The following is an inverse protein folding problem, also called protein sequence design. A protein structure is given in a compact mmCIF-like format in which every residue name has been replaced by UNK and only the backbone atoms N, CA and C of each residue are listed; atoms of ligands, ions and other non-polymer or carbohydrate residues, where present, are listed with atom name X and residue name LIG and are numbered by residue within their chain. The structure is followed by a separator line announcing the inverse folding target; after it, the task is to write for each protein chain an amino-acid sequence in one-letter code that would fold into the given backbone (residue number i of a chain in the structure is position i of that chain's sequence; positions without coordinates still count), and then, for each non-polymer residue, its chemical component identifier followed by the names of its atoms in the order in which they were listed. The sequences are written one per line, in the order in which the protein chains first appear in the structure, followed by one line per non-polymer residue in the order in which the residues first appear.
data_IF_051389915138
#
_entry.id   IF_051389915138
#
_cell.length_a   1.000
_cell.length_b   1.000
_cell.length_c   1.000
_cell.angle_alpha   90.00
_cell.angle_beta   90.00
_cell.angle_gamma   90.00
#
_symmetry.space_group_name_H-M   'P 1'
#
loop_
_entity.id
_entity.type
_entity.pdbx_description
1 polymer ?
#
# COMPACT_ATOMS: atom_id res chain seq x y z
N UNK A 1 16.19 36.70 -41.55
CA UNK A 1 15.21 36.68 -40.13
C UNK A 1 14.62 35.47 -40.05
N UNK A 2 13.84 35.47 -40.83
CA UNK A 2 12.93 34.45 -40.76
C UNK A 2 13.56 33.03 -40.45
N UNK A 3 14.53 32.72 -40.89
CA UNK A 3 15.05 31.48 -40.72
C UNK A 3 15.64 30.92 -39.33
N UNK A 4 16.34 32.02 -38.50
CA UNK A 4 16.73 32.01 -37.40
C UNK A 4 15.30 32.03 -36.36
N UNK A 5 13.80 32.62 -36.24
CA UNK A 5 13.47 31.71 -35.49
C UNK A 5 12.66 30.36 -35.44
N UNK A 6 12.68 30.45 -36.41
CA UNK A 6 12.22 28.74 -37.36
C UNK A 6 12.94 27.53 -35.99
N UNK A 7 14.54 27.93 -35.68
CA UNK A 7 14.93 26.95 -35.54
C UNK A 7 15.07 27.05 -33.77
N UNK A 8 14.43 28.48 -33.37
CA UNK A 8 14.41 28.83 -32.23
C UNK A 8 13.36 27.97 -31.42
N UNK A 9 12.23 28.05 -32.34
CA UNK A 9 10.26 27.42 -32.15
C UNK A 9 11.23 26.05 -31.97
N UNK A 10 11.62 25.02 -32.57
CA UNK A 10 11.43 24.04 -32.58
C UNK A 10 12.24 23.35 -31.76
N UNK A 11 13.53 23.99 -30.95
CA UNK A 11 13.93 23.79 -30.01
C UNK A 11 13.38 23.62 -28.39
N UNK A 12 12.11 25.23 -28.32
CA UNK A 12 11.22 25.17 -27.41
C UNK A 12 10.24 24.36 -27.21
N UNK A 13 9.66 23.61 -28.46
CA UNK A 13 8.93 22.60 -28.76
C UNK A 13 9.37 21.04 -28.33
N UNK A 14 10.75 21.09 -28.62
CA UNK A 14 11.26 19.54 -27.65
C UNK A 14 12.26 19.87 -26.36
N UNK A 15 11.95 20.72 -25.88
CA UNK A 15 12.28 20.67 -24.31
C UNK A 15 10.42 20.72 -23.52
N UNK A 16 9.70 21.54 -23.83
CA UNK A 16 8.22 21.16 -23.88
C UNK A 16 7.89 19.79 -24.05
N UNK A 17 7.87 19.17 -24.74
CA UNK A 17 6.98 17.83 -24.85
C UNK A 17 8.09 16.72 -23.63
N UNK A 18 9.39 17.19 -23.04
CA UNK A 18 9.42 16.45 -22.09
C UNK A 18 9.07 16.46 -20.58
N UNK A 19 8.88 18.20 -20.22
CA UNK A 19 8.38 18.85 -19.20
C UNK A 19 6.59 17.90 -18.81
N UNK A 20 5.87 18.01 -20.01
CA UNK A 20 4.38 17.00 -20.00
C UNK A 20 4.32 15.40 -19.66
N UNK A 21 5.27 14.87 -19.79
CA UNK A 21 5.31 13.36 -19.96
C UNK A 21 5.55 13.18 -18.10
N UNK A 22 5.84 14.21 -17.27
CA UNK A 22 6.26 13.86 -16.12
C UNK A 22 5.09 13.94 -15.24
N UNK A 23 3.96 14.36 -15.67
CA UNK A 23 2.69 14.97 -14.82
C UNK A 23 1.58 14.33 -14.41
N UNK A 24 1.68 12.93 -15.32
CA UNK A 24 0.56 11.38 -15.33
C UNK A 24 0.63 10.58 -15.18
N UNK A 25 1.31 10.34 -14.10
CA UNK A 25 1.53 9.21 -13.39
C UNK A 25 0.52 9.29 -12.31
N UNK A 26 -0.72 8.92 -12.22
CA UNK A 26 -1.52 9.47 -11.07
C UNK A 26 -1.07 8.99 -9.81
N UNK A 27 -1.22 9.45 -8.83
CA UNK A 27 -0.99 9.58 -7.52
C UNK A 27 -2.18 8.08 -6.81
N UNK A 28 -2.52 7.41 -7.67
CA UNK A 28 -3.43 6.70 -7.56
C UNK A 28 -2.79 5.26 -6.78
N UNK A 29 -1.78 6.10 -6.24
CA UNK A 29 -1.31 4.83 -5.03
C UNK A 29 -2.62 3.65 -4.52
N UNK A 30 -2.96 1.88 -4.86
CA UNK A 30 -3.72 1.14 -4.83
C UNK A 30 -4.16 1.24 -3.45
N UNK A 31 -5.13 0.42 -2.93
CA UNK A 31 -5.49 0.10 -1.79
C UNK A 31 -4.50 -0.83 -1.49
N UNK A 32 -4.17 -1.57 -0.62
CA UNK A 32 -2.90 -2.70 -0.15
C UNK A 32 -1.13 -2.87 -1.23
N UNK A 33 -1.06 -1.39 -1.53
CA UNK A 33 0.18 -1.37 -2.22
C UNK A 33 0.74 -0.44 -0.90
N UNK A 34 0.60 -0.78 -0.30
CA UNK A 34 1.67 -0.29 1.05
C UNK A 34 3.28 0.15 0.72
N UNK A 35 4.15 -0.21 0.33
CA UNK A 35 5.39 0.13 -0.45
C UNK A 35 5.35 1.17 -1.35
N UNK A 36 4.22 1.14 -2.21
CA UNK A 36 4.19 2.44 -3.32
C UNK A 36 4.78 2.38 -4.29
N UNK A 37 5.02 0.95 -4.65
CA UNK A 37 5.98 0.81 -5.82
C UNK A 37 5.16 0.80 -6.95
N UNK A 38 3.65 0.71 -6.56
CA UNK A 38 2.42 0.41 -7.77
C UNK A 38 1.74 -0.61 -8.18
N UNK A 39 2.80 -1.97 -7.09
CA UNK A 39 2.02 -3.33 -7.26
C UNK A 39 1.19 -3.57 -5.86
N UNK A 40 0.42 -4.48 -5.62
CA UNK A 40 -0.35 -5.47 -4.40
C UNK A 40 0.61 -6.80 -4.53
N UNK A 41 1.41 -6.62 -3.79
CA UNK A 41 2.37 -8.39 -3.83
C UNK A 41 2.87 -8.69 -2.41
N UNK A 42 3.61 -9.53 -1.90
CA UNK A 42 4.08 -10.28 -1.07
C UNK A 42 4.83 -9.03 -0.11
N UNK A 43 5.95 -8.37 -0.80
CA UNK A 43 6.54 -7.33 -0.14
C UNK A 43 5.75 -6.57 0.92
N UNK A 44 4.20 -5.88 0.24
CA UNK A 44 3.69 -5.47 0.93
C UNK A 44 2.81 -6.28 2.16
N UNK A 45 2.28 -7.56 2.37
CA UNK A 45 2.28 -8.25 2.91
C UNK A 45 3.43 -8.05 4.25
N UNK A 46 4.84 -8.41 3.52
CA UNK A 46 6.06 -8.34 4.64
C UNK A 46 6.01 -6.89 5.25
N UNK A 47 5.83 -5.70 4.74
CA UNK A 47 5.96 -4.45 4.98
C UNK A 47 4.91 -4.58 6.42
N UNK A 48 3.22 -5.14 6.34
CA UNK A 48 2.58 -4.75 6.94
C UNK A 48 3.29 -5.90 8.35
N UNK A 49 3.42 -7.15 8.48
CA UNK A 49 4.08 -7.75 9.21
C UNK A 49 5.05 -7.49 10.06
N UNK A 50 6.23 -6.32 9.57
CA UNK A 50 6.77 -5.88 9.91
C UNK A 50 6.51 -4.41 10.74
N UNK A 51 5.47 -3.69 10.57
CA UNK A 51 4.95 -3.00 11.26
C UNK A 51 4.49 -3.23 12.33
N UNK A 52 3.17 -4.36 12.40
CA UNK A 52 2.59 -5.45 13.13
C UNK A 52 3.31 -5.63 14.30
N UNK A 53 4.50 -6.16 14.02
CA UNK A 53 5.55 -6.94 14.94
C UNK A 53 6.74 -5.73 15.39
N UNK A 54 6.46 -4.54 14.92
CA UNK A 54 7.34 -3.43 15.79
C UNK A 54 8.21 -2.87 15.55
N UNK A 55 8.78 -3.54 14.49
CA UNK A 55 10.12 -3.82 13.19
C UNK A 55 10.21 -2.60 12.55
N UNK A 56 9.60 -1.62 12.25
CA UNK A 56 9.01 -0.50 11.24
C UNK A 56 8.31 -0.10 11.98
N UNK A 57 8.23 1.37 11.04
CA UNK A 57 7.05 2.77 11.12
C UNK A 57 6.61 2.44 9.76
N UNK A 58 5.02 2.99 9.91
CA UNK A 58 4.47 3.34 8.49
C UNK A 58 4.13 4.89 8.60
N UNK A 59 4.44 5.40 7.80
CA UNK A 59 3.71 6.63 7.39
C UNK A 59 2.32 6.48 7.43
N UNK A 60 1.39 7.66 7.89
CA UNK A 60 0.11 7.76 7.55
C UNK A 60 -0.79 7.40 6.26
N UNK A 61 0.23 7.74 4.62
CA UNK A 61 -0.66 7.07 3.87
C UNK A 61 -0.19 5.76 3.38
N UNK A 62 0.72 4.89 4.15
CA UNK A 62 0.63 3.85 3.88
C UNK A 62 0.12 3.21 4.99
N UNK A 63 -0.34 3.34 6.08
CA UNK A 63 -1.08 2.49 7.13
C UNK A 63 -2.36 2.79 6.49
N UNK A 64 -2.68 3.75 5.57
CA UNK A 64 -4.43 4.22 4.80
C UNK A 64 -4.37 2.96 4.06
N UNK A 65 -3.10 2.53 3.32
CA UNK A 65 -3.11 1.55 2.06
C UNK A 65 -3.35 0.35 3.01
N UNK A 66 -2.84 0.22 3.92
CA UNK A 66 -1.98 -1.14 4.49
C UNK A 66 -3.84 -1.45 5.34
N UNK A 67 -4.44 -0.97 5.88
CA UNK A 67 -6.03 -0.92 6.19
C UNK A 67 -6.76 -1.76 5.68
N UNK A 68 -6.58 -3.01 5.30
CA UNK A 68 -8.10 -3.40 3.90
C UNK A 68 -9.35 -4.22 4.72
N UNK A 69 -9.42 -4.76 5.90
CA UNK A 69 -9.93 -5.05 6.41
C UNK A 69 -11.68 -3.97 6.98
N UNK A 70 -10.66 -2.60 7.61
CA UNK A 70 -11.64 -1.42 7.94
C UNK A 70 -11.89 -1.38 9.25
N UNK A 71 -10.82 -2.02 10.11
CA UNK A 71 -11.23 -1.79 11.41
C UNK A 71 -10.55 -0.98 12.39
N UNK A 72 -9.67 -0.12 11.81
CA UNK A 72 -8.87 0.81 11.59
C UNK A 72 -7.52 0.38 12.68
N UNK A 73 -7.01 -0.92 12.31
CA UNK A 73 -5.91 -1.23 12.76
C UNK A 73 -4.87 -1.86 11.94
N UNK A 74 -3.64 -1.88 12.10
CA UNK A 74 -3.03 -2.49 10.65
C UNK A 74 -1.90 -3.68 11.67
N UNK A 75 -2.30 -4.89 10.68
CA UNK A 75 -2.45 -6.31 11.41
C UNK A 75 -1.75 -7.16 10.65
N UNK A 76 -1.60 -8.47 10.85
CA UNK A 76 -1.64 -9.47 10.33
C UNK A 76 -3.38 -10.02 9.32
N UNK A 77 -3.51 -9.42 9.58
CA UNK A 77 -5.53 -9.47 9.24
C UNK A 77 -5.35 -9.03 7.79
N UNK A 78 -4.81 -7.30 7.58
CA UNK A 78 -4.69 -7.14 6.47
C UNK A 78 -3.27 -7.57 5.33
N UNK A 79 -1.89 -8.31 6.18
CA UNK A 79 -1.05 -8.67 5.45
C UNK A 79 -1.71 -9.74 4.66
N UNK A 80 -2.57 -10.92 5.42
CA UNK A 80 -3.53 -11.79 4.80
C UNK A 80 -3.99 -11.30 3.34
N UNK A 81 -5.04 -10.03 3.35
CA UNK A 81 -5.66 -9.37 2.04
C UNK A 81 -5.32 -9.30 1.18
N UNK A 82 -4.05 -8.38 1.99
CA UNK A 82 -2.53 -8.32 0.34
C UNK A 82 -2.58 -9.81 -0.09
N UNK A 83 -2.01 -10.61 0.27
CA UNK A 83 -1.43 -11.92 -0.19
C UNK A 83 -2.62 -12.72 -1.27
N UNK A 84 -3.97 -12.27 -0.67
CA UNK A 84 -4.98 -12.85 -1.14
C UNK A 84 -5.61 -12.43 -2.48
N UNK A 85 -5.38 -10.52 -2.83
CA UNK A 85 -5.03 -9.73 -3.73
C UNK A 85 -4.05 -10.16 -4.59
N UNK A 86 -2.51 -10.57 -4.51
CA UNK A 86 -1.57 -10.72 -4.81
C UNK A 86 -1.53 -12.17 -5.46
N UNK A 87 -2.46 -12.81 -4.94
CA UNK A 87 -3.01 -14.57 -5.83
C UNK A 87 -3.90 -14.21 -6.36
N UNK A 88 -4.58 -13.19 -6.82
CA UNK A 88 -6.35 -12.88 -7.64
C UNK A 88 -7.48 -13.32 -6.83
N UNK A 89 -7.37 -13.63 -5.79
CA UNK A 89 -8.58 -14.60 -4.72
C UNK A 89 -9.15 -12.95 -4.27
N UNK A 90 -10.25 -13.58 -3.82
CA UNK A 90 -11.05 -12.42 -3.33
C UNK A 90 -10.64 -12.32 -1.97
N UNK A 91 -10.72 -10.98 -1.82
CA UNK A 91 -11.07 -10.15 -0.27
C UNK A 91 -12.52 -10.31 0.22
N UNK A 92 -12.61 -11.52 1.63
CA UNK A 92 -13.66 -11.40 2.01
C UNK A 92 -14.42 -9.78 2.24
N UNK A 93 -15.35 -10.08 2.40
CA UNK A 93 -16.18 -8.41 2.43
C UNK A 93 -16.20 -7.89 4.22
N UNK A 94 -15.41 -7.19 4.67
CA UNK A 94 -15.36 -6.54 5.76
C UNK A 94 -16.41 -6.66 6.52
N UNK A 95 -16.73 -7.97 7.42
CA UNK A 95 -17.40 -8.11 8.54
C UNK A 95 -17.18 -7.35 9.08
N UNK A 96 -18.34 -6.39 9.43
CA UNK A 96 -19.25 -5.66 10.83
C UNK A 96 -18.30 -5.81 11.56
N UNK A 97 -17.60 -5.38 12.95
CA UNK A 97 -17.16 -6.03 13.83
C UNK A 97 -17.94 -5.69 14.90
N UNK A 98 -18.77 -6.78 15.38
CA UNK A 98 -19.51 -7.33 16.03
C UNK A 98 -19.34 -8.33 17.25
N UNK A 99 -18.18 -8.63 16.90
CA UNK A 99 -17.26 -9.49 18.10
C UNK A 99 -16.02 -9.58 18.59
N UNK A 100 -15.89 -9.10 19.55
CA UNK A 100 -14.68 -9.07 20.55
C UNK A 100 -14.34 -9.99 20.65
N UNK A 101 -12.65 -9.99 19.66
CA UNK A 101 -11.98 -11.37 19.30
C UNK A 101 -11.20 -10.86 20.62
N UNK A 102 -11.57 -11.81 22.08
CA UNK A 102 -10.83 -11.98 23.29
C UNK A 102 -9.46 -12.02 22.89
N UNK A 103 -8.85 -11.33 23.24
CA UNK A 103 -7.20 -11.90 23.41
C UNK A 103 -6.97 -13.15 23.72
N UNK A 104 -5.66 -13.87 22.92
CA UNK A 104 -5.70 -15.22 23.50
C UNK A 104 -4.92 -15.38 25.46
N UNK A 105 -6.23 -15.93 25.60
CA UNK A 105 -6.20 -16.30 27.17
C UNK A 105 -5.34 -17.53 27.43
N UNK A 106 -4.06 -16.48 27.91
CA UNK A 106 -2.83 -17.45 28.33
C UNK A 106 -3.40 -18.00 29.82
N UNK A 107 -4.26 -19.04 29.53
CA UNK A 107 -4.51 -20.35 30.73
C UNK A 107 -2.72 -21.11 30.83
N UNK A 108 -2.54 -20.48 32.37
CA UNK A 108 -1.84 -20.92 33.13
C UNK A 108 -0.88 -22.46 32.71
N UNK A 109 0.22 -22.89 32.40
CA UNK A 109 0.49 -23.95 32.40
C UNK A 109 0.32 -24.45 34.18
N UNK A 110 -1.00 -25.18 34.79
CA UNK A 110 -0.81 -25.57 36.31
C UNK A 110 -0.37 -27.00 35.53
N UNK A 111 1.05 -27.88 35.64
CA UNK A 111 0.96 -29.07 35.64
C UNK A 111 0.79 -29.35 37.43
N UNK A 112 0.05 -29.85 37.48
CA UNK A 112 -0.08 -30.65 38.66
C UNK A 112 1.01 -31.29 39.08
N UNK A 113 1.71 -31.53 40.12
CA UNK A 113 3.20 -32.98 39.97
C UNK A 113 2.27 -34.63 40.01
#
# INVERSE_FOLDING_TARGET
MKRLFSILSAAVMLLSIAAVIVYAAGDGKNRGDVNGDGKVDSADALLVMKYDAGLTKLSENEIKRADLNGDGNVDSCDAVCILRIAAGLKVPDAEPATKPTTAPTTTDPNWDP
#
